data_IF_573730729405
#
_entry.id   IF_573730729405
#
_cell.length_a   1.000
_cell.length_b   1.000
_cell.length_c   1.000
_cell.angle_alpha   90.00
_cell.angle_beta   90.00
_cell.angle_gamma   90.00
#
_symmetry.space_group_name_H-M   'P 1'
#
loop_
_entity.id
_entity.type
_entity.pdbx_description
1 polymer ?
#
# COMPACT_ATOMS: atom_id res chain seq x y z
N UNK A 1 -24.69 13.38 -25.71
CA UNK A 1 -22.98 13.17 -24.51
C UNK A 1 -22.71 14.07 -23.80
N UNK A 2 -23.26 13.70 -22.22
CA UNK A 2 -22.63 14.90 -20.88
C UNK A 2 -21.37 14.29 -21.30
N UNK A 3 -20.75 15.47 -21.48
CA UNK A 3 -19.30 15.41 -20.91
C UNK A 3 -19.23 15.93 -19.35
N UNK A 4 -18.74 14.69 -18.93
CA UNK A 4 -19.07 15.33 -17.29
C UNK A 4 -17.31 15.80 -17.65
N UNK A 5 -17.23 16.79 -16.86
CA UNK A 5 -15.75 17.42 -16.13
C UNK A 5 -15.32 16.46 -14.68
N UNK A 6 -14.55 16.29 -15.03
CA UNK A 6 -13.77 15.47 -14.30
C UNK A 6 -13.07 16.64 -13.23
N UNK A 7 -13.22 16.87 -11.88
CA UNK A 7 -12.97 17.78 -11.08
C UNK A 7 -12.26 16.54 -9.97
N UNK A 8 -10.70 16.55 -9.41
CA UNK A 8 -10.15 15.34 -9.01
C UNK A 8 -9.43 16.04 -7.97
N UNK A 9 -8.91 15.19 -6.52
CA UNK A 9 -8.07 15.09 -5.37
C UNK A 9 -8.01 13.82 -5.17
N UNK A 10 -6.33 13.91 -5.03
CA UNK A 10 -5.39 12.52 -4.66
C UNK A 10 -5.10 12.58 -3.60
N UNK A 11 -5.37 12.44 -2.78
CA UNK A 11 -4.27 12.31 -1.17
C UNK A 11 -4.26 10.76 -0.31
N UNK A 12 -3.15 10.56 0.07
CA UNK A 12 -2.43 9.31 1.00
C UNK A 12 -3.39 9.59 2.14
N UNK A 13 -4.22 9.19 3.10
CA UNK A 13 -4.75 9.29 4.27
C UNK A 13 -3.65 8.18 5.39
N UNK A 14 -2.89 7.24 4.97
CA UNK A 14 -1.92 7.62 6.48
C UNK A 14 -3.19 6.79 7.81
N UNK A 15 -3.84 5.50 7.00
CA UNK A 15 -4.90 5.16 8.28
C UNK A 15 -6.25 5.74 8.60
N UNK A 16 -6.05 7.88 8.29
CA UNK A 16 -7.00 8.63 8.92
C UNK A 16 -7.74 8.82 7.33
N UNK A 17 -8.50 8.15 7.54
CA UNK A 17 -9.72 8.32 6.08
C UNK A 17 -10.85 9.60 6.26
N UNK A 18 -10.94 9.45 7.49
CA UNK A 18 -12.10 10.53 7.88
C UNK A 18 -11.57 12.05 7.33
N UNK A 19 -10.79 12.16 8.97
CA UNK A 19 -9.70 13.40 8.46
C UNK A 19 -9.34 13.64 6.83
N UNK A 20 -8.69 13.11 6.24
CA UNK A 20 -8.71 13.24 4.97
C UNK A 20 -10.20 13.44 4.07
N UNK A 21 -10.96 12.69 3.93
CA UNK A 21 -12.28 12.82 3.00
C UNK A 21 -12.70 14.48 3.70
N UNK A 22 -12.50 14.82 4.94
CA UNK A 22 -13.12 15.78 5.63
C UNK A 22 -12.11 17.62 4.90
N UNK A 23 -10.74 16.96 4.76
CA UNK A 23 -9.80 18.00 4.06
C UNK A 23 -10.09 18.23 2.98
N UNK A 24 -10.26 17.67 1.86
CA UNK A 24 -10.31 17.49 1.24
C UNK A 24 -11.46 17.91 0.20
N UNK A 25 -12.76 17.73 0.93
CA UNK A 25 -14.22 17.93 1.12
C UNK A 25 -14.01 19.49 1.50
N UNK A 26 -13.31 19.77 2.30
CA UNK A 26 -13.22 21.58 2.44
C UNK A 26 -12.20 22.64 1.43
N UNK A 27 -11.53 21.68 0.93
CA UNK A 27 -10.76 22.05 -0.54
C UNK A 27 -11.40 22.40 -1.27
N UNK A 28 -12.60 21.44 -1.52
CA UNK A 28 -13.79 21.73 -2.79
C UNK A 28 -14.53 22.78 -2.49
N UNK A 29 -15.48 22.59 -0.96
CA UNK A 29 -16.27 24.36 -0.75
C UNK A 29 -15.45 25.46 -0.78
N UNK A 30 -14.14 25.51 -0.62
CA UNK A 30 -13.27 26.53 -0.88
C UNK A 30 -12.80 27.09 -2.09
N UNK A 31 -13.25 26.35 -2.95
CA UNK A 31 -12.52 26.55 -4.61
C UNK A 31 -14.11 27.32 -5.35
N UNK A 32 -15.08 26.29 -4.76
CA UNK A 32 -16.47 25.91 -5.38
C UNK A 32 -17.28 26.74 -5.27
N UNK A 33 -17.17 27.20 -3.46
CA UNK A 33 -18.37 27.40 -3.03
C UNK A 33 -19.16 26.67 -2.38
N UNK A 34 -20.62 26.87 -1.75
CA UNK A 34 -21.54 26.11 -0.94
C UNK A 34 -22.01 24.78 -2.03
N UNK A 35 -22.05 24.04 -2.23
CA UNK A 35 -23.01 23.21 -3.26
C UNK A 35 -23.64 21.89 -2.99
N UNK A 36 -24.65 21.31 -3.46
CA UNK A 36 -25.21 20.30 -3.53
C UNK A 36 -24.43 19.05 -4.27
N UNK A 37 -24.53 17.95 -3.96
CA UNK A 37 -23.90 16.60 -4.71
C UNK A 37 -24.94 15.25 -4.23
N UNK A 38 -24.42 14.80 -5.41
CA UNK A 38 -25.12 13.08 -5.07
C UNK A 38 -23.70 12.25 -4.93
N UNK A 39 -23.65 11.99 -3.76
CA UNK A 39 -22.33 11.11 -3.22
C UNK A 39 -22.36 9.77 -3.29
N UNK A 40 -21.56 8.83 -3.82
CA UNK A 40 -21.38 7.99 -4.01
C UNK A 40 -19.97 7.36 -3.21
N UNK A 41 -19.85 6.71 -2.24
CA UNK A 41 -18.66 6.10 -2.04
C UNK A 41 -18.05 4.38 -2.73
N UNK A 42 -17.25 4.08 -3.01
CA UNK A 42 -16.63 2.65 -2.78
C UNK A 42 -15.10 3.02 -2.03
N UNK A 43 -14.83 1.63 -2.45
CA UNK A 43 -13.46 0.80 -1.79
C UNK A 43 -13.55 -0.11 -0.80
N UNK A 44 -12.83 -0.40 -0.52
CA UNK A 44 -12.56 -1.35 1.17
C UNK A 44 -13.01 -0.57 2.15
N UNK A 45 -12.37 0.57 2.53
CA UNK A 45 -12.53 0.96 3.35
C UNK A 45 -13.64 2.25 3.53
N UNK A 46 -14.30 1.74 2.38
CA UNK A 46 -15.62 2.83 1.91
C UNK A 46 -16.79 2.62 2.61
N UNK A 47 -17.21 1.18 3.22
CA UNK A 47 -18.60 1.00 3.58
C UNK A 47 -19.14 1.13 4.54
N UNK A 48 -18.06 1.13 5.86
CA UNK A 48 -18.07 1.82 7.19
C UNK A 48 -18.45 3.25 7.24
N UNK A 49 -17.33 3.93 5.94
CA UNK A 49 -18.30 5.98 5.91
C UNK A 49 -18.83 5.45 5.21
N UNK A 50 -19.49 5.05 4.01
CA UNK A 50 -20.33 5.31 3.62
C UNK A 50 -21.89 5.40 4.49
N UNK A 51 -22.00 3.62 4.97
CA UNK A 51 -22.85 3.72 6.53
C UNK A 51 -22.94 5.55 7.65
N UNK A 52 -21.37 5.57 8.20
CA UNK A 52 -21.87 6.69 8.83
C UNK A 52 -22.13 7.82 7.98
N UNK A 53 -21.87 8.10 6.96
CA UNK A 53 -22.49 9.20 6.21
C UNK A 53 -23.70 9.41 5.62
N UNK A 54 -24.56 7.76 5.89
CA UNK A 54 -26.00 8.12 5.43
C UNK A 54 -25.88 7.88 3.56
N UNK A 55 -24.71 7.58 2.98
CA UNK A 55 -24.83 7.69 1.53
C UNK A 55 -24.86 6.81 0.89
N UNK A 56 -25.05 6.19 -0.53
CA UNK A 56 -24.64 5.21 -1.15
C UNK A 56 -23.19 4.57 -1.73
N UNK A 57 -23.28 3.36 -1.50
CA UNK A 57 -22.09 2.64 -2.09
C UNK A 57 -22.12 1.69 -3.02
N UNK A 58 -21.01 1.64 -3.82
CA UNK A 58 -20.84 1.11 -4.81
C UNK A 58 -19.50 0.06 -4.60
N UNK A 59 -19.64 -1.45 -4.94
CA UNK A 59 -18.53 -2.01 -5.11
C UNK A 59 -17.90 -1.50 -5.74
N UNK A 60 -16.34 -1.76 -6.06
CA UNK A 60 -15.12 -1.26 -6.47
C UNK A 60 -15.52 -1.20 -8.30
N UNK A 61 -15.47 -3.14 -7.98
CA UNK A 61 -15.65 -3.81 -9.57
C UNK A 61 -16.50 -3.23 -10.32
N UNK A 62 -17.90 -3.04 -10.00
CA UNK A 62 -19.05 -2.32 -10.48
C UNK A 62 -18.45 -0.92 -10.99
N UNK A 63 -18.23 0.17 -10.02
CA UNK A 63 -17.84 1.16 -10.50
C UNK A 63 -16.40 1.18 -11.26
N UNK A 64 -15.10 0.57 -11.09
CA UNK A 64 -14.17 0.17 -12.20
C UNK A 64 -14.66 0.03 -13.90
N UNK A 65 -16.00 -0.59 -13.39
CA UNK A 65 -16.68 -1.56 -14.88
C UNK A 65 -17.20 -0.30 -15.49
N UNK A 66 -18.46 0.39 -14.62
CA UNK A 66 -19.00 1.33 -15.23
C UNK A 66 -17.92 2.43 -16.22
N UNK A 67 -16.90 2.70 -14.99
CA UNK A 67 -15.94 3.61 -15.79
C UNK A 67 -15.49 3.08 -16.84
N UNK A 68 -14.33 1.85 -17.34
CA UNK A 68 -14.08 1.43 -18.13
C UNK A 68 -15.39 1.12 -19.32
N UNK A 69 -16.68 1.05 -18.82
CA UNK A 69 -17.60 0.45 -20.37
C UNK A 69 -17.38 2.00 -20.85
N UNK A 70 -17.32 3.36 -20.56
CA UNK A 70 -17.73 4.73 -20.83
C UNK A 70 -16.32 5.01 -21.65
N UNK A 71 -15.36 5.16 -20.90
CA UNK A 71 -13.80 5.99 -21.19
C UNK A 71 -12.70 4.81 -21.59
N UNK A 72 -12.97 3.36 -22.24
CA UNK A 72 -12.51 2.87 -22.56
C UNK A 72 -12.99 1.22 -23.15
N UNK A 73 -13.92 1.58 -24.07
CA UNK A 73 -14.89 0.23 -24.31
C UNK A 73 -14.02 -0.82 -24.96
N UNK A 74 -13.25 -0.69 -25.16
CA UNK A 74 -12.42 -1.44 -26.20
C UNK A 74 -11.60 -2.45 -25.16
N UNK A 75 -11.60 -1.81 -23.94
CA UNK A 75 -10.65 -2.51 -22.95
C UNK A 75 -11.39 -4.39 -22.81
N UNK A 76 -10.35 -5.46 -22.90
CA UNK A 76 -10.58 -6.61 -22.60
C UNK A 76 -10.07 -7.27 -21.22
N UNK A 77 -8.93 -6.54 -20.67
CA UNK A 77 -8.79 -6.99 -19.20
C UNK A 77 -8.16 -5.73 -18.49
N UNK A 78 -8.75 -5.27 -17.56
CA UNK A 78 -7.96 -4.47 -16.50
C UNK A 78 -7.36 -4.66 -15.35
N UNK A 79 -6.11 -4.82 -15.15
CA UNK A 79 -5.18 -4.66 -14.19
C UNK A 79 -5.22 -3.59 -13.23
N UNK A 80 -6.06 -3.78 -11.95
CA UNK A 80 -5.81 -2.72 -10.79
C UNK A 80 -5.18 -2.77 -9.68
N UNK A 81 -3.97 -1.82 -9.09
CA UNK A 81 -3.13 -1.91 -8.18
C UNK A 81 -3.56 -0.88 -7.00
N UNK A 82 -4.10 -1.27 -6.14
CA UNK A 82 -4.36 -0.03 -4.99
C UNK A 82 -3.49 -0.15 -4.04
N UNK A 83 -3.56 0.57 -2.60
CA UNK A 83 -2.82 0.72 -1.25
C UNK A 83 -2.60 -0.85 -1.08
N UNK A 84 -3.37 -2.10 -0.70
CA UNK A 84 -3.71 -3.11 0.28
C UNK A 84 -4.53 -3.64 -0.92
N UNK A 85 -5.10 -3.60 -2.22
CA UNK A 85 -5.51 -4.80 -3.14
C UNK A 85 -5.01 -4.81 -4.63
N UNK A 86 -5.21 -5.83 -4.75
CA UNK A 86 -4.45 -6.21 -6.22
C UNK A 86 -5.78 -6.86 -7.34
N UNK A 87 -6.71 -6.26 -8.25
CA UNK A 87 -7.07 -7.13 -9.12
C UNK A 87 -6.91 -7.36 -10.69
N UNK A 88 -7.48 -8.14 -11.34
CA UNK A 88 -7.59 -8.61 -12.76
C UNK A 88 -8.77 -8.96 -13.04
N UNK A 89 -9.71 -7.96 -13.65
CA UNK A 89 -10.79 -7.74 -14.11
C UNK A 89 -10.61 -8.60 -15.58
N UNK A 90 -11.84 -9.45 -15.92
CA UNK A 90 -11.76 -9.92 -17.87
C UNK A 90 -13.73 -9.02 -17.74
N UNK A 91 -13.36 -8.75 -19.31
CA UNK A 91 -14.77 -8.30 -19.52
C UNK A 91 -14.78 -9.21 -21.25
N UNK A 92 -14.47 -10.09 -21.52
CA UNK A 92 -14.25 -11.26 -22.28
C UNK A 92 -15.17 -12.02 -21.90
N UNK A 93 -16.37 -12.45 -22.73
CA UNK A 93 -17.66 -13.60 -22.29
C UNK A 93 -17.93 -13.33 -20.78
N UNK A 94 -18.48 -11.88 -20.36
CA UNK A 94 -19.04 -11.54 -19.00
C UNK A 94 -17.94 -11.17 -18.11
N UNK A 95 -18.37 -10.76 -17.33
CA UNK A 95 -17.55 -10.08 -16.27
C UNK A 95 -16.92 -11.44 -14.95
N UNK A 96 -15.00 -11.44 -15.49
CA UNK A 96 -14.86 -12.47 -14.60
C UNK A 96 -13.62 -11.86 -13.26
N UNK A 97 -14.18 -11.33 -12.09
CA UNK A 97 -13.13 -10.52 -11.41
C UNK A 97 -11.94 -11.60 -10.32
N UNK A 98 -11.07 -11.43 -10.33
CA UNK A 98 -10.49 -12.24 -9.63
C UNK A 98 -9.40 -10.88 -8.86
N UNK A 99 -9.22 -11.41 -7.11
CA UNK A 99 -8.54 -9.97 -6.22
C UNK A 99 -7.93 -11.17 -5.28
N UNK A 100 -6.64 -10.24 -4.97
CA UNK A 100 -6.25 -10.88 -3.94
C UNK A 100 -6.45 -11.07 -2.52
N UNK A 101 -6.51 -11.82 -1.56
CA UNK A 101 -6.94 -12.54 -0.33
C UNK A 101 -6.34 -11.53 0.39
N UNK A 102 -6.15 -12.06 1.79
CA UNK A 102 -5.52 -11.66 2.60
C UNK A 102 -4.11 -10.36 2.70
N UNK A 103 -3.14 -11.38 1.66
CA UNK A 103 -1.99 -10.82 1.48
C UNK A 103 -2.23 -9.90 0.54
N UNK A 104 -1.54 -8.61 1.12
CA UNK A 104 -0.86 -7.69 0.42
C UNK A 104 0.09 -7.14 -0.90
N UNK A 105 0.79 -8.71 -0.69
CA UNK A 105 1.78 -8.91 -1.50
C UNK A 105 1.49 -8.55 -3.09
N UNK A 106 2.16 -7.99 -3.81
CA UNK A 106 1.86 -6.83 -4.68
C UNK A 106 0.88 -5.83 -5.06
N UNK A 107 0.80 -4.99 -4.46
CA UNK A 107 0.21 -4.17 -3.83
C UNK A 107 0.64 -2.41 -3.52
N UNK A 108 0.63 -1.77 -3.27
CA UNK A 108 1.29 -0.72 -3.05
C UNK A 108 1.99 -0.54 -1.60
N UNK A 109 1.30 -0.87 -0.79
CA UNK A 109 1.96 -1.41 0.50
C UNK A 109 3.33 -2.39 0.27
N UNK A 110 3.19 -2.99 -0.73
CA UNK A 110 4.74 -4.00 -0.51
C UNK A 110 5.54 -3.12 -1.00
N UNK A 111 4.54 -2.34 -2.35
CA UNK A 111 6.12 -1.27 -2.64
C UNK A 111 6.48 -0.21 -1.96
N UNK A 112 5.74 0.02 -1.22
CA UNK A 112 6.03 1.14 0.00
C UNK A 112 7.30 1.06 1.48
N UNK A 113 6.73 -0.80 1.47
CA UNK A 113 7.60 -1.58 3.02
C UNK A 113 9.15 -1.58 1.41
N UNK A 114 8.86 -2.30 0.81
CA UNK A 114 10.21 -2.40 -0.37
C UNK A 114 11.54 -1.19 -0.41
N UNK A 115 10.96 -0.02 -0.58
CA UNK A 115 11.02 1.40 -0.81
C UNK A 115 11.93 1.84 0.24
N UNK A 116 11.26 1.23 1.83
CA UNK A 116 11.91 1.99 2.81
C UNK A 116 12.86 1.34 3.02
N UNK A 117 13.28 -0.21 2.63
CA UNK A 117 14.35 -1.24 3.11
C UNK A 117 15.37 -0.63 2.34
N UNK A 118 15.00 0.25 1.13
CA UNK A 118 16.04 0.36 0.17
C UNK A 118 16.55 1.82 0.23
N UNK A 119 15.82 2.55 1.84
CA UNK A 119 16.02 4.02 2.39
C UNK A 119 15.49 5.43 1.17
N UNK A 120 14.14 4.92 0.47
CA UNK A 120 13.50 6.01 -0.51
C UNK A 120 12.10 5.57 -0.17
N UNK A 121 11.60 6.38 -1.04
CA UNK A 121 9.87 6.07 -1.43
C UNK A 121 9.77 5.69 -2.35
N UNK A 122 8.44 5.17 -3.23
CA UNK A 122 8.08 4.66 -4.07
C UNK A 122 8.19 5.61 -5.51
N UNK A 123 8.15 6.66 -5.47
CA UNK A 123 8.83 7.73 -6.73
C UNK A 123 10.36 7.15 -6.99
N UNK A 124 10.96 7.12 -5.65
CA UNK A 124 12.45 7.22 -5.70
C UNK A 124 12.66 5.57 -6.47
N UNK A 125 12.10 4.74 -5.29
CA UNK A 125 12.11 3.23 -6.23
C UNK A 125 12.28 3.25 -7.55
N UNK A 126 10.94 4.11 -8.05
CA UNK A 126 10.49 4.08 -9.25
C UNK A 126 12.07 5.12 -10.23
N UNK A 127 12.47 6.07 -9.89
CA UNK A 127 13.48 7.00 -10.62
C UNK A 127 14.84 5.91 -10.67
N UNK A 128 15.04 5.08 -9.81
CA UNK A 128 15.82 3.60 -9.47
C UNK A 128 15.93 2.94 -10.59
N UNK A 129 14.64 2.36 -10.59
CA UNK A 129 14.10 1.58 -11.51
C UNK A 129 14.44 1.68 -13.23
N UNK A 130 14.58 2.67 -13.51
CA UNK A 130 14.98 3.60 -14.98
C UNK A 130 16.10 3.08 -15.77
N UNK A 131 17.47 2.61 -14.74
CA UNK A 131 18.45 2.51 -14.36
C UNK A 131 19.34 1.29 -14.88
N UNK A 132 18.10 -0.13 -14.41
CA UNK A 132 18.80 -1.56 -14.22
C UNK A 132 19.86 -1.75 -15.14
N UNK A 133 20.14 -2.81 -14.74
CA UNK A 133 21.27 -3.52 -15.96
C UNK A 133 20.77 -5.01 -15.75
N UNK A 134 20.54 -5.76 -14.35
CA UNK A 134 20.30 -6.84 -13.67
C UNK A 134 18.76 -6.88 -12.87
N UNK A 135 18.25 -8.27 -13.23
CA UNK A 135 17.15 -8.49 -12.42
C UNK A 135 17.22 -9.79 -11.54
N UNK A 136 17.29 -9.98 -10.54
CA UNK A 136 17.33 -10.55 -9.49
C UNK A 136 15.84 -11.51 -9.24
N UNK A 137 16.01 -12.74 -9.27
CA UNK A 137 15.07 -13.59 -8.79
C UNK A 137 14.48 -13.08 -7.09
N UNK A 138 13.15 -12.82 -6.90
CA UNK A 138 12.80 -12.28 -5.64
C UNK A 138 11.40 -12.65 -5.51
N UNK A 139 11.11 -13.84 -3.90
CA UNK A 139 10.34 -14.63 -4.25
C UNK A 139 9.00 -13.40 -4.17
N UNK A 140 8.48 -13.70 -5.12
CA UNK A 140 7.00 -12.91 -5.51
C UNK A 140 5.33 -13.47 -4.74
N UNK A 141 5.62 -13.92 -3.52
CA UNK A 141 4.26 -14.99 -2.35
C UNK A 141 4.03 -13.83 -1.37
N UNK A 142 5.10 -13.26 -0.76
CA UNK A 142 4.69 -12.62 0.50
C UNK A 142 5.72 -11.38 0.83
N UNK A 143 5.72 -10.69 1.65
CA UNK A 143 6.59 -9.40 2.06
C UNK A 143 7.90 -9.87 2.49
N UNK A 144 7.62 -10.73 3.78
CA UNK A 144 8.40 -11.28 4.86
C UNK A 144 9.45 -12.12 3.72
N UNK A 145 9.26 -13.31 2.71
CA UNK A 145 10.07 -13.71 2.11
C UNK A 145 10.91 -13.15 0.88
N UNK A 146 10.10 -11.84 0.20
CA UNK A 146 10.38 -10.81 -0.23
C UNK A 146 12.29 -10.37 0.38
N UNK A 147 11.68 -9.73 1.72
CA UNK A 147 12.59 -8.84 2.22
C UNK A 147 13.69 -10.12 2.62
N UNK A 148 13.59 -11.51 2.86
CA UNK A 148 14.86 -12.15 2.89
C UNK A 148 15.33 -12.37 1.81
N UNK A 149 14.97 -12.66 0.70
CA UNK A 149 15.79 -12.33 -0.63
C UNK A 149 16.54 -11.31 -1.13
N UNK A 150 15.98 -10.04 -0.65
CA UNK A 150 16.27 -8.80 -0.96
C UNK A 150 17.70 -8.34 0.18
N UNK A 151 17.34 -9.00 1.08
CA UNK A 151 18.56 -8.85 2.39
C UNK A 151 19.98 -9.17 1.77
N UNK A 152 20.00 -10.54 1.74
CA UNK A 152 21.24 -11.15 1.53
C UNK A 152 22.12 -10.53 -0.41
N UNK A 153 21.29 -10.11 -1.22
CA UNK A 153 21.66 -9.25 -2.45
C UNK A 153 22.36 -7.93 -2.04
N UNK A 154 21.05 -7.13 -1.18
CA UNK A 154 21.91 -6.02 -0.52
C UNK A 154 23.38 -6.01 0.12
N UNK A 155 23.45 -7.00 0.98
CA UNK A 155 24.80 -7.03 1.53
C UNK A 155 25.90 -7.88 0.61
N UNK A 156 25.57 -8.03 -0.53
CA UNK A 156 26.46 -8.83 -1.42
C UNK A 156 26.85 -7.69 -2.55
N UNK A 157 26.48 -6.58 -2.36
CA UNK A 157 26.45 -5.42 -3.36
C UNK A 157 25.52 -5.00 -4.28
N UNK A 158 24.52 -5.96 -4.76
CA UNK A 158 23.64 -5.07 -5.39
C UNK A 158 23.09 -4.06 -5.90
N UNK A 159 23.22 -3.06 -6.92
CA UNK A 159 22.68 -1.82 -7.25
C UNK A 159 21.30 -1.80 -6.72
N UNK A 160 21.06 -0.31 -6.08
CA UNK A 160 19.82 0.01 -5.91
C UNK A 160 18.75 -0.05 -7.02
N UNK A 161 19.40 0.08 -8.35
CA UNK A 161 18.97 -0.08 -9.46
C UNK A 161 18.23 -1.54 -9.95
N UNK A 162 19.15 -2.03 -9.99
CA UNK A 162 18.88 -3.96 -10.13
C UNK A 162 17.98 -4.08 -9.52
N UNK A 163 17.66 -3.82 -7.71
CA UNK A 163 16.95 -4.06 -6.58
C UNK A 163 15.61 -3.49 -6.93
N UNK A 164 15.27 -2.49 -7.47
CA UNK A 164 14.59 -1.83 -7.66
C UNK A 164 13.45 -2.17 -8.66
N UNK A 165 14.09 -2.60 -10.11
CA UNK A 165 13.54 -3.13 -11.57
C UNK A 165 13.44 -4.68 -10.41
N UNK A 166 13.92 -5.26 -10.05
CA UNK A 166 13.62 -6.80 -9.20
C UNK A 166 12.54 -7.14 -8.32
N UNK A 167 12.07 -5.37 -7.83
CA UNK A 167 11.36 -5.57 -6.53
C UNK A 167 9.50 -5.16 -7.36
N UNK A 168 9.71 -4.64 -8.91
CA UNK A 168 8.70 -4.13 -9.41
C UNK A 168 8.28 -5.58 -10.30
N UNK A 169 9.15 -6.39 -10.56
CA UNK A 169 9.28 -7.71 -11.66
C UNK A 169 8.42 -8.85 -10.58
N UNK A 170 9.28 -8.51 -9.30
CA UNK A 170 8.51 -9.58 -8.22
C UNK A 170 6.46 -9.27 -8.22
N UNK A 171 6.52 -8.00 -7.89
CA UNK A 171 5.24 -7.31 -7.96
C UNK A 171 4.46 -8.05 -9.53
N UNK A 172 4.54 -7.90 -10.48
CA UNK A 172 4.33 -8.43 -11.82
C UNK A 172 4.00 -9.11 -11.43
N UNK A 173 5.26 -10.70 -11.20
CA UNK A 173 5.07 -11.99 -10.98
C UNK A 173 3.97 -12.48 -10.00
N UNK A 174 3.84 -11.97 -8.84
CA UNK A 174 2.79 -11.63 -7.72
C UNK A 174 1.53 -11.45 -8.37
N UNK A 175 1.07 -10.62 -9.48
CA UNK A 175 -0.19 -10.26 -9.36
C UNK A 175 -0.64 -11.33 -11.02
N UNK A 176 0.07 -11.74 -11.63
CA UNK A 176 -0.05 -12.47 -12.93
C UNK A 176 -0.31 -13.57 -11.80
N UNK A 177 1.13 -14.51 -11.55
CA UNK A 177 0.74 -16.12 -11.06
C UNK A 177 -0.49 -16.05 -10.27
N UNK A 178 -0.59 -15.55 -8.93
CA UNK A 178 -1.24 -15.28 -7.50
C UNK A 178 -2.70 -14.49 -8.23
N UNK A 179 -3.41 -14.05 -8.95
CA UNK A 179 -4.63 -13.64 -9.27
C UNK A 179 -4.98 -14.04 -10.96
N UNK A 180 -4.27 -14.17 -12.00
CA UNK A 180 -4.42 -14.68 -13.09
C UNK A 180 -4.87 -16.26 -12.83
N UNK A 181 -3.77 -17.01 -12.13
CA UNK A 181 -3.96 -18.44 -12.17
C UNK A 181 -4.23 -19.12 -13.12
N UNK A 182 -3.18 -19.01 -14.09
CA UNK A 182 -3.27 -19.66 -15.40
C UNK A 182 -3.88 -19.12 -16.76
N UNK A 183 -5.15 -18.25 -16.31
CA UNK A 183 -5.77 -17.70 -17.23
C UNK A 183 -5.05 -16.31 -17.94
N UNK A 184 -5.34 -16.64 -19.94
CA UNK A 184 -4.31 -15.61 -20.28
C UNK A 184 -5.06 -14.41 -20.22
N UNK A 185 -3.82 -13.34 -19.86
CA UNK A 185 -4.31 -11.63 -20.16
C UNK A 185 -4.02 -11.47 -21.14
N UNK A 186 -4.67 -11.37 -22.46
CA UNK A 186 -4.65 -11.03 -23.46
C UNK A 186 -5.84 -10.13 -24.13
N UNK A 187 -5.58 -9.42 -25.12
CA UNK A 187 -6.42 -8.16 -25.67
C UNK A 187 -5.66 -6.72 -25.07
N UNK A 188 -6.29 -6.08 -25.58
CA UNK A 188 -7.02 -4.88 -24.94
C UNK A 188 -6.19 -4.53 -23.26
N UNK A 189 -5.59 -4.58 -22.58
CA UNK A 189 -4.66 -4.42 -21.21
C UNK A 189 -5.10 -2.76 -21.13
N UNK A 190 -6.28 -2.66 -19.76
CA UNK A 190 -6.19 -1.40 -18.92
C UNK A 190 -5.29 -1.50 -17.79
N UNK A 191 -4.21 -0.56 -17.53
CA UNK A 191 -3.84 -0.19 -16.25
C UNK A 191 -3.92 0.73 -15.40
N UNK A 192 -4.80 0.73 -14.12
CA UNK A 192 -5.23 1.13 -13.27
C UNK A 192 -4.80 1.34 -11.72
N UNK A 193 -5.31 1.96 -10.72
CA UNK A 193 -4.59 2.16 -9.87
C UNK A 193 -3.52 3.35 -9.93
N UNK A 194 -3.42 3.65 -8.51
CA UNK A 194 -2.28 4.71 -8.14
C UNK A 194 -1.15 4.35 -8.21
N UNK A 195 -0.54 2.87 -7.84
CA UNK A 195 0.91 2.30 -8.55
C UNK A 195 1.02 1.92 -9.81
N UNK A 196 0.32 2.05 -10.42
CA UNK A 196 0.24 1.53 -12.29
C UNK A 196 0.16 2.93 -12.93
N UNK A 197 -0.53 3.90 -12.09
CA UNK A 197 -0.33 5.34 -12.80
C UNK A 197 0.96 6.20 -12.29
N UNK A 198 1.49 6.45 -11.03
CA UNK A 198 2.67 7.11 -10.51
C UNK A 198 4.05 6.43 -11.05
N UNK A 199 3.99 5.22 -10.99
CA UNK A 199 4.75 4.14 -11.36
C UNK A 199 5.04 3.58 -12.88
N UNK A 200 5.96 4.27 -13.34
CA UNK A 200 6.31 4.53 -14.99
C UNK A 200 6.68 2.48 -15.21
N UNK A 201 7.59 2.34 -14.64
CA UNK A 201 8.48 1.53 -14.78
C UNK A 201 8.03 0.24 -13.88
N UNK A 202 6.93 -0.03 -13.10
CA UNK A 202 6.29 -0.54 -13.02
C UNK A 202 5.45 -1.26 -14.20
N UNK A 203 4.37 -0.14 -14.20
CA UNK A 203 3.67 -0.33 -15.86
C UNK A 203 4.41 -1.05 -16.83
N UNK A 204 5.67 -0.56 -16.73
CA UNK A 204 6.70 -1.22 -17.91
C UNK A 204 6.93 -2.51 -17.91
N UNK A 205 7.71 -3.00 -16.61
CA UNK A 205 7.47 -4.31 -16.28
C UNK A 205 6.19 -5.25 -16.67
N UNK A 206 4.54 -4.95 -16.32
CA UNK A 206 3.79 -5.17 -16.66
C UNK A 206 3.90 -5.83 -18.36
N UNK A 207 4.08 -4.78 -19.30
CA UNK A 207 3.83 -4.32 -20.70
C UNK A 207 4.90 -5.56 -20.88
N UNK A 208 6.16 -5.51 -20.83
CA UNK A 208 7.35 -6.51 -21.10
C UNK A 208 6.86 -7.55 -20.48
N UNK A 209 6.43 -8.24 -19.24
CA UNK A 209 6.31 -9.21 -19.13
C UNK A 209 4.97 -10.42 -19.71
N UNK A 210 3.95 -9.18 -19.86
CA UNK A 210 2.86 -9.86 -20.76
C UNK A 210 2.93 -9.74 -22.23
N UNK A 211 4.28 -9.07 -23.29
CA UNK A 211 4.72 -8.88 -24.57
C UNK A 211 3.30 -8.46 -25.08
N UNK A 212 3.06 -7.14 -24.66
CA UNK A 212 1.94 -6.25 -24.90
C UNK A 212 2.56 -5.53 -26.16
N UNK A 213 1.69 -5.41 -27.44
CA UNK A 213 2.45 -4.25 -28.49
C UNK A 213 1.69 -2.99 -27.82
N UNK A 214 1.98 -1.82 -28.53
CA UNK A 214 1.63 -0.75 -28.07
C UNK A 214 -0.05 0.04 -28.39
N UNK A 215 -0.44 -1.07 -29.12
CA UNK A 215 -2.10 -0.64 -29.19
C UNK A 215 -2.86 -1.46 -28.43
N UNK A 216 -2.32 -2.58 -27.49
CA UNK A 216 -2.66 -3.05 -26.62
C UNK A 216 -2.87 -2.61 -25.39
N UNK A 217 -2.17 -1.08 -25.12
CA UNK A 217 -1.87 -0.52 -23.81
C UNK A 217 -2.88 0.31 -23.75
N UNK A 218 -3.97 0.44 -22.73
CA UNK A 218 -4.82 1.57 -22.38
C UNK A 218 -4.37 1.88 -20.70
N UNK A 219 -4.01 3.10 -21.23
CA UNK A 219 -3.72 3.81 -20.09
C UNK A 219 -3.85 5.32 -19.77
N UNK A 220 -5.46 5.39 -19.25
CA UNK A 220 -5.79 6.84 -19.12
C UNK A 220 -5.44 7.70 -18.41
N UNK A 221 -5.68 8.71 -18.47
CA UNK A 221 -4.80 10.10 -17.64
C UNK A 221 -5.34 9.94 -16.71
N UNK A 222 -6.49 9.66 -15.88
CA UNK A 222 -6.78 9.66 -14.73
C UNK A 222 -6.85 7.90 -14.36
N UNK A 223 -6.15 7.32 -14.46
CA UNK A 223 -6.23 6.01 -14.03
C UNK A 223 -6.52 5.12 -12.87
N UNK A 224 -5.93 6.23 -11.77
CA UNK A 224 -5.96 6.06 -10.38
C UNK A 224 -7.14 6.31 -10.02
N UNK A 225 -8.37 7.03 -10.43
CA UNK A 225 -9.27 8.00 -10.22
C UNK A 225 -10.25 6.81 -10.78
N UNK A 226 -9.97 5.30 -11.44
CA UNK A 226 -11.27 4.89 -12.14
C UNK A 226 -12.06 4.34 -11.60
N UNK A 227 -12.04 3.82 -10.16
CA UNK A 227 -13.03 3.31 -9.26
C UNK A 227 -13.80 4.54 -8.63
N UNK A 228 -13.12 5.96 -8.48
CA UNK A 228 -13.87 7.28 -7.82
C UNK A 228 -14.91 7.65 -8.82
N UNK A 229 -14.20 7.91 -9.98
CA UNK A 229 -15.21 8.03 -11.78
C UNK A 229 -16.47 7.28 -11.49
N UNK A 230 -16.19 5.74 -11.73
CA UNK A 230 -17.36 5.16 -11.72
C UNK A 230 -18.46 4.98 -10.82
N UNK A 231 -17.83 5.17 -9.84
CA UNK A 231 -18.57 5.31 -8.67
C UNK A 231 -20.00 6.76 -8.40
N UNK A 232 -19.06 7.74 -9.05
CA UNK A 232 -19.95 9.16 -9.51
C UNK A 232 -20.27 8.77 -10.37
N UNK A 233 -20.16 7.86 -11.43
CA UNK A 233 -21.52 7.49 -12.54
C UNK A 233 -22.39 6.64 -11.97
N UNK A 234 -22.58 5.81 -11.15
CA UNK A 234 -23.48 5.09 -10.27
C UNK A 234 -24.19 5.92 -9.29
N UNK A 235 -24.26 7.47 -9.28
CA UNK A 235 -25.36 8.12 -8.60
C UNK A 235 -26.51 7.38 -8.38
N UNK A 236 -27.02 8.13 -7.25
CA UNK A 236 -28.83 8.03 -7.36
C UNK A 236 -29.39 9.11 -7.02
N UNK A 237 -30.50 9.77 -8.09
CA UNK A 237 -31.14 10.82 -8.30
C UNK A 237 -32.10 11.53 -7.01
N UNK A 238 -32.19 10.17 -5.93
CA UNK A 238 -33.17 10.11 -5.00
C UNK A 238 -32.43 11.11 -3.41
N UNK A 239 -30.83 10.94 -3.97
CA UNK A 239 -30.11 11.31 -2.95
C UNK A 239 -29.31 12.43 -3.33
N UNK A 240 -29.95 13.49 -2.68
CA UNK A 240 -28.69 14.69 -3.09
C UNK A 240 -28.42 15.26 -1.37
N UNK A 241 -27.77 15.78 -1.30
CA UNK A 241 -26.69 16.15 0.33
C UNK A 241 -26.46 17.37 -0.24
N UNK A 242 -26.31 18.67 0.61
CA UNK A 242 -25.40 19.39 1.02
C UNK A 242 -23.68 18.65 1.44
N UNK A 243 -23.00 19.50 0.81
CA UNK A 243 -21.55 19.26 0.99
C UNK A 243 -20.71 19.40 2.53
N UNK A 244 -21.79 20.43 3.08
CA UNK A 244 -21.66 20.93 4.44
C UNK A 244 -22.20 20.17 5.92
N UNK A 245 -23.00 19.29 5.10
CA UNK A 245 -23.65 18.29 5.86
C UNK A 245 -22.95 16.69 5.99
N UNK A 246 -21.88 16.50 4.55
CA UNK A 246 -21.31 15.60 4.99
C UNK A 246 -19.50 16.04 5.98
N UNK A 247 -19.48 16.91 5.44
CA UNK A 247 -18.33 18.04 6.75
C UNK A 247 -18.72 17.81 7.61
N UNK A 248 -20.22 18.12 8.56
CA UNK A 248 -20.40 18.19 9.62
C UNK A 248 -20.53 16.86 10.08
N UNK A 249 -20.85 15.65 9.45
CA UNK A 249 -21.16 14.55 9.89
C UNK A 249 -19.74 13.98 9.72
N UNK A 250 -18.87 13.75 8.87
CA UNK A 250 -17.29 13.25 9.57
C UNK A 250 -16.33 14.10 10.76
N UNK A 251 -16.89 15.16 11.12
CA UNK A 251 -16.85 15.40 12.41
C UNK A 251 -17.34 14.33 13.52
N UNK A 252 -18.18 14.21 13.44
CA UNK A 252 -18.70 12.99 14.01
C UNK A 252 -17.35 11.94 14.17
N UNK A 253 -17.76 10.42 15.47
CA UNK A 253 -16.80 9.74 15.82
C UNK A 253 -18.37 8.64 15.25
N UNK A 254 -17.36 7.69 14.15
CA UNK A 254 -17.50 6.63 13.70
C UNK A 254 -17.81 5.80 14.57
N UNK A 255 -18.57 5.10 14.91
CA UNK A 255 -19.00 3.65 15.81
C UNK A 255 -18.63 2.89 14.83
N UNK A 256 -17.31 1.74 15.47
CA UNK A 256 -17.17 0.75 14.79
C UNK A 256 -17.84 -0.27 15.38
N UNK A 257 -19.06 -1.22 14.27
CA UNK A 257 -19.61 -2.05 14.71
C UNK A 257 -18.90 -3.53 14.61
N UNK A 258 -17.32 -3.38 14.88
CA UNK A 258 -16.20 -4.41 15.28
C UNK A 258 -15.49 -4.11 16.46
N UNK A 259 -16.03 -3.78 17.51
CA UNK A 259 -15.31 -3.46 18.67
C UNK A 259 -15.15 -5.60 18.45
N UNK A 260 -13.67 -6.18 18.22
CA UNK A 260 -13.55 -7.01 18.55
C UNK A 260 -13.65 -7.32 20.54
N UNK A 261 -13.62 -8.32 21.00
CA UNK A 261 -13.23 -8.22 22.16
C UNK A 261 -12.01 -7.79 22.63
N UNK A 262 -11.94 -7.26 24.00
CA UNK A 262 -10.75 -6.61 23.83
C UNK A 262 -9.74 -7.80 24.79
N UNK A 263 -8.48 -7.91 24.52
CA UNK A 263 -8.00 -8.98 25.52
C UNK A 263 -7.90 -8.56 26.44
N UNK A 264 -7.72 -8.81 27.80
CA UNK A 264 -7.21 -8.32 28.77
C UNK A 264 -5.57 -7.52 28.68
N UNK A 265 -5.89 -6.57 29.45
CA UNK A 265 -4.09 -5.54 29.71
C UNK A 265 -3.22 -6.94 30.16
N UNK A 266 -1.88 -6.80 29.29
CA UNK A 266 -0.70 -7.09 29.72
C UNK A 266 0.02 -7.12 31.41
N UNK A 267 -0.37 -6.64 31.72
CA UNK A 267 -0.54 -6.23 32.84
C UNK A 267 -1.75 -5.20 33.81
N UNK A 268 -2.24 -6.84 34.49
CA UNK A 268 -3.40 -5.96 35.62
C UNK A 268 -3.40 -4.52 36.45
N UNK A 269 -2.31 -4.54 36.97
CA UNK A 269 -2.07 -3.54 37.89
C UNK A 269 -0.54 -3.13 37.57
N UNK A 270 -0.26 -2.25 38.72
CA UNK A 270 1.25 -1.64 38.80
C UNK A 270 2.29 -2.68 39.33
N UNK A 271 1.28 -3.38 40.25
CA UNK A 271 2.21 -4.69 41.10
C UNK A 271 2.77 -5.40 39.85
N UNK A 272 2.00 -6.11 39.56
CA UNK A 272 2.32 -6.67 38.04
C UNK A 272 3.44 -6.77 36.75
N UNK A 273 3.25 -5.34 36.51
CA UNK A 273 4.50 -4.21 36.32
C UNK A 273 5.45 -4.49 36.60
N UNK A 274 5.96 -4.44 37.95
CA UNK A 274 6.75 -3.92 38.86
C UNK A 274 7.55 -5.06 38.88
N UNK A 275 6.60 -6.57 39.89
CA UNK A 275 7.14 -7.63 39.46
C UNK A 275 8.26 -8.22 38.38
N UNK A 276 7.23 -7.79 37.04
CA UNK A 276 8.08 -8.01 35.50
C UNK A 276 9.42 -7.74 35.68
N UNK A 277 9.32 -6.28 36.09
CA UNK A 277 10.24 -5.69 35.80
C UNK A 277 11.61 -6.04 36.75
N UNK A 278 11.43 -6.50 38.33
CA UNK A 278 12.14 -7.22 38.64
C UNK A 278 13.16 -7.91 38.47
N UNK A 279 12.04 -9.32 38.08
CA UNK A 279 12.25 -9.84 37.63
C UNK A 279 13.59 -10.50 36.11
N UNK A 280 13.13 -9.11 35.36
CA UNK A 280 13.99 -8.83 34.14
C UNK A 280 15.28 -8.16 34.58
N UNK A 281 15.24 -7.11 35.97
CA UNK A 281 16.26 -6.58 36.13
C UNK A 281 17.00 -7.58 36.65
N UNK A 282 17.10 -9.17 36.89
CA UNK A 282 17.89 -9.86 37.73
C UNK A 282 18.61 -10.60 36.06
N UNK A 283 19.15 -10.30 35.10
CA UNK A 283 19.19 -11.04 33.61
C UNK A 283 19.43 -9.26 33.27
N UNK A 284 20.12 -8.29 34.24
CA UNK A 284 21.12 -7.26 33.26
C UNK A 284 22.33 -7.91 33.36
N UNK A 285 22.98 -7.33 32.20
CA UNK A 285 24.92 -7.56 32.69
C UNK A 285 25.44 -6.68 33.44
N UNK A 286 25.90 -7.34 34.32
CA UNK A 286 26.67 -5.92 35.02
C UNK A 286 27.76 -4.93 33.72
N UNK A 287 27.67 -3.69 34.84
CA UNK A 287 28.24 -2.87 33.63
C UNK A 287 29.29 -2.05 34.70
N UNK A 288 30.14 -1.95 33.77
CA UNK A 288 31.02 -0.27 34.67
C UNK A 288 31.59 0.90 33.77
N UNK A 289 32.09 1.79 34.20
CA UNK A 289 32.39 3.01 33.36
C UNK A 289 34.02 2.72 32.65
N UNK A 290 34.23 2.80 31.23
CA UNK A 290 35.09 2.81 31.11
C UNK A 290 36.44 3.55 31.08
N UNK A 291 35.68 5.33 31.61
CA UNK A 291 36.75 6.06 31.83
C UNK A 291 37.37 5.71 33.01
N UNK A 292 37.06 4.85 34.53
CA UNK A 292 37.21 4.42 35.53
C UNK A 292 38.00 3.00 35.44
N UNK A 293 37.58 2.36 34.55
CA UNK A 293 38.26 1.21 34.00
C UNK A 293 40.00 0.94 33.90
N UNK A 294 40.57 0.20 34.70
CA UNK A 294 41.79 -0.22 34.54
C UNK A 294 41.87 -1.69 34.57
N UNK A 295 43.04 -2.35 33.15
CA UNK A 295 42.53 -3.38 33.16
C UNK A 295 42.75 -3.89 31.91
N UNK A 296 42.31 -5.33 30.80
CA UNK A 296 42.52 -5.61 29.75
C UNK A 296 41.17 -5.76 29.20
N UNK A 297 40.78 -5.17 28.02
CA UNK A 297 39.45 -5.11 27.95
C UNK A 297 39.50 -6.19 26.48
N UNK A 298 38.34 -6.66 26.45
CA UNK A 298 37.84 -7.95 24.75
C UNK A 298 36.93 -6.95 23.88
N UNK A 299 37.16 -6.80 22.68
CA UNK A 299 36.20 -5.79 22.16
C UNK A 299 35.46 -7.94 21.58
N UNK A 300 34.24 -7.18 21.34
CA UNK A 300 33.45 -8.37 20.18
C UNK A 300 32.77 -7.55 19.05
N UNK A 301 32.74 -7.74 18.25
CA UNK A 301 32.31 -7.18 17.04
C UNK A 301 31.35 -8.04 16.27
N UNK A 302 29.38 -7.98 16.44
CA UNK A 302 28.54 -8.50 15.61
C UNK A 302 28.27 -8.19 14.26
N UNK A 303 28.71 -8.52 13.42
CA UNK A 303 28.48 -7.76 11.80
C UNK A 303 27.22 -8.50 11.70
N UNK A 304 26.10 -8.08 11.75
CA UNK A 304 24.45 -9.12 11.12
C UNK A 304 24.34 -8.05 10.08
N UNK A 305 23.30 -8.95 8.78
CA UNK A 305 22.46 -8.46 7.99
C UNK A 305 22.11 -6.97 8.28
N UNK A 306 21.50 -6.55 8.95
CA UNK A 306 20.69 -5.05 8.97
C UNK A 306 21.34 -4.28 10.13
N UNK A 307 22.15 -4.88 11.57
CA UNK A 307 23.13 -4.24 12.28
C UNK A 307 24.49 -4.47 12.18
N UNK A 308 25.48 -4.00 12.50
CA UNK A 308 26.39 -3.76 13.38
C UNK A 308 26.46 -3.94 14.90
N UNK A 309 26.92 -4.13 15.71
CA UNK A 309 27.06 -4.22 17.54
C UNK A 309 28.18 -4.46 17.44
N UNK A 310 28.93 -3.60 18.43
CA UNK A 310 30.03 -3.36 19.21
C UNK A 310 30.21 -3.86 20.58
N UNK A 311 30.97 -4.44 21.53
CA UNK A 311 30.58 -4.60 23.06
C UNK A 311 32.12 -4.95 23.42
N UNK A 312 32.67 -4.24 24.45
CA UNK A 312 33.55 -3.77 24.81
C UNK A 312 33.09 -3.97 26.34
N UNK A 313 34.22 -5.56 26.66
CA UNK A 313 33.80 -6.35 27.64
C UNK A 313 35.56 -6.40 29.04
N UNK A 314 35.31 -6.13 29.92
CA UNK A 314 36.41 -6.32 30.78
C UNK A 314 36.86 -7.44 31.15
N UNK A 315 38.29 -7.87 31.93
CA UNK A 315 38.17 -8.93 32.46
C UNK A 315 37.69 -9.68 33.31
N UNK A 316 36.76 -8.61 33.98
CA UNK A 316 36.05 -8.90 35.20
C UNK A 316 34.71 -9.42 34.59
N UNK A 317 34.21 -9.07 33.04
CA UNK A 317 32.82 -10.14 32.54
C UNK A 317 32.04 -8.65 32.72
N UNK A 318 32.33 -7.75 33.30
CA UNK A 318 31.73 -6.47 32.65
C UNK A 318 31.69 -6.07 31.39
N UNK A 319 30.38 -5.16 31.22
CA UNK A 319 30.06 -4.78 29.63
C UNK A 319 30.59 -3.53 30.39
N UNK A 320 31.27 -2.54 29.70
CA UNK A 320 31.79 -1.15 29.49
C UNK A 320 31.40 -0.27 28.29
N UNK A 321 31.18 -1.23 26.96
CA UNK A 321 30.49 -0.21 26.16
C UNK A 321 29.93 -1.16 25.33
#
# INVERSE_FOLDING_TARGET
QRQMCIRDSYERHFANIQETLQGLLEKAVTKLGEFEVYPVITGSGGLTLAKHLEVPFTQEVVAVSTALQDYAPQCDVAIELGGEDAKIIYFTNGIDQRMNGICAGGTGSFIDQMATLLQTDAAGLNEYAKSYKSIYPIAARCGVFAKSDIQPLINEGATKQDLAASIFQAVVNQTISGLACGKPIRGNVAFLGGPLHFLSELREAFIRTLNLGPDQIIAPEHSHLFAAIGSAMNYKEDICVDVSDIIKRLQGKIKLDFEVERMEPLFENKEAYSSFTERHNKAKVPTADLASYSGNCYLGIDAGSTTTKVALVGEDGKLLY
#
